data_IF_808823878155
#
_entry.id   IF_808823878155
#
_cell.length_a   1.000
_cell.length_b   1.000
_cell.length_c   1.000
_cell.angle_alpha   90.00
_cell.angle_beta   90.00
_cell.angle_gamma   90.00
#
_symmetry.space_group_name_H-M   'P 1'
#
loop_
_entity.id
_entity.type
_entity.pdbx_description
1 polymer ?
#
# COMPACT_ATOMS: atom_id res chain seq x y z
N UNK A 1 -8.60 -7.61 4.50
CA UNK A 1 -7.70 -6.20 4.32
C UNK A 1 -8.91 -4.80 3.89
N UNK A 2 -8.66 -4.17 4.89
CA UNK A 2 -8.89 -2.82 3.83
C UNK A 2 -7.66 -2.24 2.84
N UNK A 3 -7.79 -1.92 1.67
CA UNK A 3 -5.95 -1.08 1.23
C UNK A 3 -6.44 -0.08 0.41
N UNK A 4 -5.86 1.59 0.85
CA UNK A 4 -5.91 2.67 0.02
C UNK A 4 -4.75 2.71 -0.83
N UNK A 5 -4.87 3.67 -1.78
CA UNK A 5 -3.89 3.81 -2.84
C UNK A 5 -3.91 5.20 -2.86
N UNK A 6 -3.20 6.20 -2.50
CA UNK A 6 -2.70 8.04 -3.04
C UNK A 6 -1.77 8.18 -3.65
N UNK A 7 -1.33 9.43 -4.19
CA UNK A 7 -0.22 9.85 -4.82
C UNK A 7 -0.45 11.35 -4.57
N UNK A 8 0.42 11.73 -4.21
CA UNK A 8 1.19 13.06 -3.90
C UNK A 8 2.16 13.64 -4.26
N UNK A 9 2.17 14.76 -4.54
CA UNK A 9 3.63 16.02 -4.99
C UNK A 9 4.61 15.43 -3.59
N UNK A 10 6.22 14.91 -3.69
CA UNK A 10 6.73 15.02 -2.51
C UNK A 10 7.41 16.23 -2.19
N UNK A 11 7.32 17.24 -3.09
CA UNK A 11 8.15 18.34 -3.18
C UNK A 11 7.32 19.82 -2.81
N UNK A 12 5.99 19.45 -1.97
CA UNK A 12 4.79 20.40 -2.53
C UNK A 12 4.42 21.03 -3.41
N UNK A 13 3.11 21.75 -3.61
CA UNK A 13 2.48 22.15 -4.78
C UNK A 13 3.08 23.34 -4.85
N UNK A 14 3.66 23.82 -5.75
CA UNK A 14 4.08 25.31 -6.37
C UNK A 14 2.86 25.33 -7.59
N UNK A 15 2.14 26.46 -7.99
CA UNK A 15 0.88 26.31 -9.31
C UNK A 15 2.27 26.54 -10.47
N UNK A 16 3.52 26.47 -10.98
CA UNK A 16 4.23 26.58 -11.31
C UNK A 16 5.97 25.76 -11.51
N UNK A 17 5.58 24.80 -10.56
CA UNK A 17 6.85 23.80 -10.37
C UNK A 17 6.27 22.41 -11.12
N UNK A 18 7.44 21.76 -11.15
CA UNK A 18 7.58 20.70 -11.72
C UNK A 18 6.65 19.33 -11.48
N UNK A 19 6.02 19.13 -12.28
CA UNK A 19 4.79 18.10 -11.74
C UNK A 19 5.54 16.87 -11.37
N UNK A 20 5.60 16.06 -10.35
CA UNK A 20 6.01 14.99 -9.46
C UNK A 20 5.37 14.34 -8.60
N UNK A 21 5.07 13.08 -9.06
CA UNK A 21 3.89 12.31 -7.66
C UNK A 21 4.64 10.83 -7.34
N UNK A 22 4.33 10.71 -6.46
CA UNK A 22 4.86 9.26 -5.82
C UNK A 22 3.52 8.76 -5.27
N UNK A 23 3.11 7.45 -5.24
CA UNK A 23 2.29 6.70 -4.47
C UNK A 23 2.30 6.03 -3.27
N UNK A 24 1.60 5.59 -2.43
CA UNK A 24 1.17 4.76 -1.69
C UNK A 24 0.47 3.65 -1.80
N UNK A 25 0.44 2.90 -1.20
CA UNK A 25 -0.46 1.84 -1.13
C UNK A 25 -0.25 1.45 0.25
N UNK A 26 -1.81 2.01 1.39
CA UNK A 26 -1.97 1.29 2.81
C UNK A 26 -2.70 0.34 2.57
N UNK A 27 -2.36 -0.31 3.69
CA UNK A 27 -3.30 -1.71 4.19
C UNK A 27 -3.43 -2.01 5.55
N UNK A 28 -4.73 -1.91 5.98
CA UNK A 28 -5.06 -2.52 7.11
C UNK A 28 -5.73 -3.98 7.52
N UNK A 29 -5.27 -4.57 8.01
CA UNK A 29 -5.42 -6.01 8.68
C UNK A 29 -7.01 -5.70 9.32
N UNK A 30 -8.29 -6.00 8.65
CA UNK A 30 -9.17 -6.09 9.39
C UNK A 30 -10.10 -6.88 10.57
N UNK A 31 -8.68 -8.00 10.29
CA UNK A 31 -9.19 -9.04 11.39
C UNK A 31 -8.49 -8.86 12.87
N UNK A 32 -7.89 -7.88 12.84
CA UNK A 32 -7.26 -6.81 14.19
C UNK A 32 -8.65 -6.56 14.39
N UNK A 33 -8.01 -6.05 16.16
CA UNK A 33 -8.62 -4.81 16.75
C UNK A 33 -8.95 -3.59 16.57
N UNK A 34 -9.68 -3.17 15.79
CA UNK A 34 -10.25 -1.70 15.93
C UNK A 34 -9.41 -0.66 15.92
N UNK A 35 -8.89 -0.76 17.76
CA UNK A 35 -8.06 0.29 18.62
C UNK A 35 -6.72 0.24 17.80
N UNK A 36 -6.24 -1.45 17.40
CA UNK A 36 -5.05 -1.45 17.21
C UNK A 36 -4.52 -1.20 15.53
N UNK A 37 -5.77 -1.46 14.53
CA UNK A 37 -5.30 -1.94 12.93
C UNK A 37 -4.97 -0.92 12.66
N UNK A 38 -4.87 0.41 12.66
CA UNK A 38 -4.09 1.62 12.17
C UNK A 38 -3.10 1.78 12.93
N UNK A 39 -2.47 1.33 13.71
CA UNK A 39 -1.49 1.98 14.40
C UNK A 39 0.39 1.47 13.21
N UNK A 40 0.94 2.38 13.25
CA UNK A 40 1.82 1.95 11.89
C UNK A 40 2.74 0.71 12.26
N UNK A 41 3.08 -0.29 12.96
CA UNK A 41 3.52 -1.75 13.51
C UNK A 41 2.96 -2.39 12.62
N UNK A 42 1.21 -1.99 12.48
CA UNK A 42 0.26 -3.62 12.11
C UNK A 42 -0.11 -3.14 11.02
N UNK A 43 0.07 -1.89 10.07
CA UNK A 43 -0.18 -1.61 8.95
C UNK A 43 0.53 -1.79 7.83
N UNK A 44 0.28 -2.92 6.92
CA UNK A 44 1.48 -2.67 5.28
C UNK A 44 1.53 -1.81 4.84
N UNK A 45 2.23 -0.98 4.06
CA UNK A 45 2.96 0.13 3.91
C UNK A 45 3.76 -0.23 2.16
N UNK A 46 3.44 0.22 1.04
CA UNK A 46 4.35 0.44 -0.11
C UNK A 46 4.34 1.30 -0.67
N UNK A 47 5.53 1.39 -1.31
CA UNK A 47 5.75 3.10 -2.37
C UNK A 47 5.60 2.69 -3.89
N UNK A 48 4.62 3.52 -4.44
CA UNK A 48 5.03 3.40 -5.97
C UNK A 48 5.44 4.57 -6.57
N UNK A 49 6.88 4.37 -6.80
CA UNK A 49 8.13 5.04 -7.74
C UNK A 49 7.40 5.96 -8.48
N UNK A 50 7.76 7.63 -8.05
CA UNK A 50 7.44 8.63 -9.46
C UNK A 50 8.42 8.10 -10.62
N UNK A 51 8.58 9.70 -11.35
CA UNK A 51 7.87 10.72 -10.83
C UNK A 51 6.40 10.97 -11.73
N UNK A 52 6.09 10.04 -12.13
CA UNK A 52 4.51 10.32 -12.67
C UNK A 52 3.56 8.99 -12.21
N UNK A 53 2.68 9.57 -11.89
CA UNK A 53 1.31 8.32 -11.72
C UNK A 53 0.86 7.45 -12.35
N UNK A 54 0.83 6.35 -12.10
CA UNK A 54 0.68 5.09 -13.39
C UNK A 54 -0.59 5.35 -13.49
N UNK A 55 -0.81 4.98 -15.02
CA UNK A 55 -2.12 4.65 -15.59
C UNK A 55 -3.01 3.84 -14.96
N UNK A 56 -4.21 3.91 -15.23
CA UNK A 56 -4.90 2.63 -14.75
C UNK A 56 -4.65 1.18 -14.87
N UNK A 57 -4.23 0.86 -16.32
CA UNK A 57 -3.63 -0.38 -16.41
C UNK A 57 -2.58 -0.91 -15.46
N UNK A 58 -1.55 0.28 -15.59
CA UNK A 58 -0.01 0.53 -14.56
C UNK A 58 -0.37 -0.20 -13.34
N UNK A 59 -1.61 0.69 -12.91
CA UNK A 59 -1.50 0.46 -11.66
C UNK A 59 -2.01 -0.69 -10.98
N UNK A 60 -2.19 -1.54 -11.95
CA UNK A 60 -2.42 -3.39 -11.56
C UNK A 60 -1.14 -3.95 -11.21
N UNK A 61 -0.10 -3.53 -11.70
CA UNK A 61 1.34 -4.19 -11.68
C UNK A 61 1.60 -3.71 -10.75
N UNK A 62 1.25 -2.68 -9.77
CA UNK A 62 1.52 -2.51 -8.78
C UNK A 62 0.80 -3.25 -7.24
N UNK A 63 -0.86 -2.90 -7.46
CA UNK A 63 -1.61 -3.62 -6.73
C UNK A 63 -1.70 -5.02 -7.15
N UNK A 64 -1.44 -5.56 -8.15
CA UNK A 64 -1.39 -7.31 -8.13
C UNK A 64 -0.84 -8.10 -7.16
N UNK A 65 0.58 -7.50 -7.06
CA UNK A 65 1.31 -8.43 -6.23
C UNK A 65 0.82 -8.50 -4.79
N UNK A 66 0.72 -7.29 -4.67
CA UNK A 66 0.25 -7.07 -2.98
C UNK A 66 -1.21 -8.11 -2.41
N UNK A 67 -1.83 -8.19 -3.66
CA UNK A 67 -3.13 -9.00 -3.33
C UNK A 67 -2.82 -10.23 -2.99
N UNK A 68 -2.01 -10.58 -4.25
CA UNK A 68 -1.78 -12.27 -4.52
C UNK A 68 -0.83 -12.49 -2.92
N UNK A 69 0.14 -11.60 -2.52
CA UNK A 69 0.25 -11.79 -1.16
C UNK A 69 -0.28 -11.76 0.29
N UNK A 70 -1.59 -11.30 0.27
CA UNK A 70 -2.84 -11.28 1.03
C UNK A 70 -3.53 -12.61 1.08
N UNK A 71 -3.57 -12.98 -0.29
CA UNK A 71 -4.60 -13.98 -0.75
C UNK A 71 -3.66 -15.71 -0.34
N UNK A 72 -2.79 -15.68 -0.18
CA UNK A 72 -1.69 -16.56 0.00
C UNK A 72 -0.95 -16.42 1.48
N UNK A 73 -1.19 -15.27 2.25
CA UNK A 73 -1.30 -15.24 3.84
C UNK A 73 -3.08 -15.83 4.13
N UNK A 74 -3.95 -15.69 3.02
CA UNK A 74 -5.32 -15.99 4.12
C UNK A 74 -6.22 -17.10 3.63
N UNK A 75 -5.28 -17.89 2.28
CA UNK A 75 -5.63 -19.55 2.14
C UNK A 75 -4.71 -20.34 1.86
N UNK A 76 -4.44 -21.18 2.35
CA UNK A 76 -4.81 -22.09 3.75
C UNK A 76 -5.29 -21.28 5.17
N UNK A 77 -4.49 -19.83 4.89
CA UNK A 77 -3.76 -19.56 6.98
C UNK A 77 -2.55 -19.15 6.73
N UNK A 78 -1.80 -18.45 7.74
CA UNK A 78 -0.42 -18.18 7.95
C UNK A 78 -0.29 -18.87 8.62
N UNK A 79 0.45 -20.09 9.26
CA UNK A 79 1.04 -20.83 10.19
C UNK A 79 2.65 -20.26 10.54
N UNK A 80 2.68 -18.79 11.01
CA UNK A 80 4.38 -18.92 11.70
C UNK A 80 4.92 -19.77 12.53
N UNK A 81 5.86 -20.30 12.48
CA UNK A 81 6.69 -21.10 13.48
C UNK A 81 7.54 -20.12 14.43
N UNK A 82 8.11 -18.76 13.75
CA UNK A 82 8.87 -18.19 14.37
C UNK A 82 9.03 -16.53 13.31
N UNK A 83 8.75 -15.50 14.16
CA UNK A 83 9.24 -14.51 13.16
C UNK A 83 10.83 -14.47 13.69
N UNK A 84 11.28 -13.65 12.22
CA UNK A 84 12.52 -13.26 12.21
C UNK A 84 13.09 -12.44 13.62
#
# INVERSE_FOLDING_TARGET
FSMHVDFFNPNRVTQRGAHDSIGVISCANLALDPSIRYLPEFMYMNIIPGPNEPTYDELDHYIRPVIEQFVATWKPGLKISRTA
#
